data_IF_197740444949
#
_entry.id   IF_197740444949
#
_cell.length_a   1.000
_cell.length_b   1.000
_cell.length_c   1.000
_cell.angle_alpha   90.00
_cell.angle_beta   90.00
_cell.angle_gamma   90.00
#
_symmetry.space_group_name_H-M   'P 1'
#
loop_
_entity.id
_entity.type
_entity.pdbx_description
1 polymer ?
#
# COMPACT_ATOMS: atom_id res chain seq x y z
N UNK A 1 26.03 10.95 1.62
CA UNK A 1 24.23 10.34 1.74
C UNK A 1 23.58 10.75 2.42
N UNK A 2 22.47 11.80 2.98
CA UNK A 2 21.96 12.28 3.91
C UNK A 2 20.58 11.43 3.63
N UNK A 3 20.65 10.48 4.53
CA UNK A 3 19.65 9.74 4.73
C UNK A 3 18.52 10.62 5.33
N UNK A 4 17.35 11.24 4.43
CA UNK A 4 16.41 11.79 5.36
C UNK A 4 15.59 10.81 5.46
N UNK A 5 15.90 10.38 6.86
CA UNK A 5 15.33 9.63 7.79
C UNK A 5 13.43 10.44 8.32
N UNK A 6 12.91 10.17 7.32
CA UNK A 6 11.38 10.61 7.94
C UNK A 6 10.93 9.19 8.56
N UNK A 7 10.37 10.38 9.98
CA UNK A 7 9.73 8.95 11.10
C UNK A 7 8.42 8.88 10.52
N UNK A 8 8.57 7.48 10.03
CA UNK A 8 7.39 6.71 10.24
C UNK A 8 6.98 5.57 11.28
N UNK A 9 5.79 5.30 10.91
CA UNK A 9 4.99 4.40 12.03
C UNK A 9 4.08 3.45 11.57
N UNK A 10 4.09 2.51 11.68
CA UNK A 10 2.99 1.50 11.16
C UNK A 10 1.89 1.39 12.51
N UNK A 11 0.75 1.65 11.70
CA UNK A 11 -0.37 0.66 13.00
C UNK A 11 -0.99 0.01 12.40
N UNK A 12 -0.88 -0.99 12.71
CA UNK A 12 -1.55 -2.62 12.25
C UNK A 12 -2.92 -2.80 13.00
N UNK A 13 -3.86 -3.06 12.26
CA UNK A 13 -5.07 -3.10 12.61
C UNK A 13 -5.96 -4.12 11.65
N UNK A 14 -5.07 -5.28 10.97
CA UNK A 14 -5.37 -6.49 11.02
C UNK A 14 -4.66 -7.61 11.67
N UNK A 15 -5.58 -8.86 11.99
CA UNK A 15 -5.35 -9.44 13.51
C UNK A 15 -3.88 -10.56 12.97
N UNK A 16 -3.81 -10.81 11.86
CA UNK A 16 -3.02 -11.45 11.32
C UNK A 16 -1.15 -10.90 12.04
N UNK A 17 -0.15 -11.99 12.32
CA UNK A 17 1.42 -11.35 12.36
C UNK A 17 2.22 -10.85 11.81
N UNK A 18 1.84 -10.68 10.80
CA UNK A 18 2.69 -10.95 9.03
C UNK A 18 3.60 -9.39 9.29
N UNK A 19 3.04 -8.24 9.62
CA UNK A 19 3.67 -7.19 10.35
C UNK A 19 5.04 -7.27 11.22
N UNK A 20 4.56 -8.03 12.35
CA UNK A 20 4.92 -7.94 13.39
C UNK A 20 6.53 -9.10 13.57
N UNK A 21 5.88 -10.34 12.69
CA UNK A 21 6.59 -11.31 12.33
C UNK A 21 7.92 -10.78 10.81
N UNK A 22 7.37 -9.90 10.63
CA UNK A 22 8.73 -8.99 9.71
C UNK A 22 9.17 -8.11 10.67
N UNK A 23 9.23 -7.60 11.10
CA UNK A 23 9.78 -6.39 11.90
C UNK A 23 10.79 -7.38 12.79
N UNK A 24 10.20 -8.20 13.44
CA UNK A 24 11.03 -9.27 14.27
C UNK A 24 12.40 -9.73 13.71
N UNK A 25 12.12 -9.96 12.29
CA UNK A 25 13.23 -10.58 11.41
C UNK A 25 14.26 -9.55 11.11
N UNK A 26 13.46 -8.36 10.64
CA UNK A 26 13.93 -7.33 10.47
C UNK A 26 15.33 -6.53 11.09
N UNK A 27 15.01 -7.02 12.77
CA UNK A 27 16.03 -7.04 14.21
C UNK A 27 16.84 -7.54 14.12
N UNK A 28 16.68 -9.24 14.15
CA UNK A 28 17.17 -9.86 13.76
C UNK A 28 18.15 -9.70 12.76
N UNK A 29 17.87 -9.46 11.83
CA UNK A 29 19.27 -9.26 10.89
C UNK A 29 19.78 -7.65 10.91
N UNK A 30 19.53 -7.31 11.78
CA UNK A 30 20.70 -5.88 12.30
C UNK A 30 20.55 -5.02 11.27
N UNK A 31 18.87 -4.53 11.09
CA UNK A 31 17.93 -3.82 10.76
C UNK A 31 17.29 -2.85 11.59
N UNK A 32 17.37 -1.89 11.12
CA UNK A 32 16.07 -0.67 12.21
C UNK A 32 15.19 -0.90 12.30
N UNK A 33 14.24 -1.68 13.48
CA UNK A 33 12.71 -2.08 13.25
C UNK A 33 11.67 -0.82 13.26
N UNK A 34 10.74 -0.79 12.34
CA UNK A 34 10.24 0.75 12.38
C UNK A 34 8.86 0.55 13.90
N UNK A 35 8.63 1.53 14.22
CA UNK A 35 7.62 1.31 15.55
C UNK A 35 6.25 0.80 14.54
N UNK A 36 5.90 0.02 15.48
CA UNK A 36 4.29 -0.65 14.73
C UNK A 36 3.58 -0.29 16.63
N UNK A 37 2.04 0.25 16.01
CA UNK A 37 1.25 -0.01 17.02
C UNK A 37 -0.05 -1.03 16.59
N UNK A 38 -0.29 -1.28 17.59
CA UNK A 38 -1.81 -2.25 17.35
C UNK A 38 -2.67 -1.57 17.67
N UNK A 39 -4.21 -1.63 17.07
CA UNK A 39 -5.38 -1.03 17.25
C UNK A 39 -6.32 -1.99 16.40
N UNK A 40 -7.63 -1.92 17.36
CA UNK A 40 -8.75 -2.66 17.03
C UNK A 40 -10.13 -2.18 16.81
N UNK A 41 -10.97 -2.46 16.00
CA UNK A 41 -12.08 -1.54 16.08
C UNK A 41 -12.31 -0.11 15.50
N UNK A 42 -12.87 0.77 16.05
CA UNK A 42 -12.66 2.42 16.00
C UNK A 42 -11.23 2.65 15.63
N UNK A 43 -10.89 2.91 14.78
CA UNK A 43 -8.85 3.20 15.02
C UNK A 43 -8.93 4.92 14.38
N UNK A 44 -10.13 5.76 14.39
CA UNK A 44 -9.90 7.03 14.05
C UNK A 44 -8.95 7.81 14.70
N UNK A 45 -9.26 7.72 16.49
CA UNK A 45 -8.67 8.75 17.15
C UNK A 45 -7.21 8.03 17.26
N UNK A 46 -6.91 7.11 17.45
CA UNK A 46 -5.34 6.47 17.74
C UNK A 46 -4.53 6.99 16.25
N UNK A 47 -5.31 7.07 14.75
CA UNK A 47 -4.49 7.51 13.77
C UNK A 47 -4.51 9.47 13.79
N UNK A 48 -5.53 10.23 14.10
CA UNK A 48 -5.09 11.31 14.32
C UNK A 48 -4.18 11.83 15.49
N UNK A 49 -3.87 10.96 16.63
CA UNK A 49 -2.93 11.10 17.16
C UNK A 49 -1.18 10.77 17.07
N UNK A 50 -1.33 10.06 16.12
CA UNK A 50 -0.16 9.23 15.79
C UNK A 50 0.43 9.89 14.65
N UNK A 51 -0.74 10.78 13.44
CA UNK A 51 -0.62 11.40 12.67
C UNK A 51 0.53 12.85 13.32
N UNK A 52 0.48 12.93 14.10
CA UNK A 52 1.13 14.67 14.78
C UNK A 52 2.32 14.08 15.61
N UNK A 53 2.74 12.54 15.64
CA UNK A 53 4.17 12.27 15.84
C UNK A 53 5.57 11.47 14.83
N UNK A 54 4.68 11.41 13.82
CA UNK A 54 5.59 10.96 12.56
C UNK A 54 4.99 11.78 11.26
N UNK A 55 5.99 11.44 10.26
CA UNK A 55 5.36 12.14 9.23
C UNK A 55 5.06 11.22 8.01
N UNK A 56 5.05 10.39 7.72
CA UNK A 56 4.81 8.90 7.28
C UNK A 56 4.06 8.20 8.62
N UNK A 57 2.57 7.61 8.20
CA UNK A 57 1.59 6.82 8.75
C UNK A 57 0.94 5.81 7.83
N UNK A 58 1.59 4.48 7.95
CA UNK A 58 1.20 3.14 7.45
C UNK A 58 0.19 2.52 8.01
N UNK A 59 -1.21 2.61 7.48
CA UNK A 59 -2.42 1.64 8.18
C UNK A 59 -2.49 0.73 7.33
N UNK A 60 -2.44 -0.55 8.22
CA UNK A 60 -2.62 -2.14 7.40
C UNK A 60 -3.71 -2.23 7.94
N UNK A 61 -5.05 -2.18 7.17
CA UNK A 61 -5.84 -2.65 7.43
C UNK A 61 -6.71 -3.84 6.69
N UNK A 62 -7.14 -4.72 7.32
CA UNK A 62 -7.58 -6.24 7.07
C UNK A 62 -8.09 -6.06 5.26
N UNK A 63 -8.21 -6.99 4.48
CA UNK A 63 -8.66 -7.18 3.29
C UNK A 63 -10.17 -7.48 2.79
N UNK A 64 -10.69 -7.36 3.95
CA UNK A 64 -12.09 -7.15 4.01
C UNK A 64 -12.99 -5.99 4.49
N UNK A 65 -14.13 -5.70 4.45
CA UNK A 65 -14.83 -5.20 4.81
C UNK A 65 -15.08 -5.00 6.15
N UNK A 66 -14.56 -4.20 7.03
CA UNK A 66 -13.88 -4.07 8.87
C UNK A 66 -14.77 -2.82 9.51
N UNK A 67 -14.70 -2.64 10.17
CA UNK A 67 -15.00 -1.22 11.30
C UNK A 67 -13.65 -0.68 10.99
N UNK A 68 -12.42 -1.33 11.46
CA UNK A 68 -11.48 -0.57 11.07
C UNK A 68 -11.05 0.21 9.87
N UNK A 69 -11.19 -0.86 8.75
CA UNK A 69 -10.83 0.02 7.42
C UNK A 69 -12.28 1.38 7.24
N UNK A 70 -13.35 1.26 7.55
CA UNK A 70 -13.99 2.07 7.69
C UNK A 70 -13.46 3.10 8.08
N UNK A 71 -13.53 3.44 9.64
CA UNK A 71 -13.22 4.17 10.24
C UNK A 71 -11.74 5.03 10.37
N UNK A 72 -10.90 4.26 9.70
CA UNK A 72 -9.21 4.85 9.26
C UNK A 72 -10.02 5.77 8.00
N UNK A 73 -10.84 5.37 7.00
CA UNK A 73 -11.36 5.89 5.57
C UNK A 73 -11.81 7.64 6.20
N UNK A 74 -11.87 7.27 7.32
CA UNK A 74 -12.78 9.02 7.69
C UNK A 74 -11.54 9.73 8.31
N UNK A 75 -10.42 9.76 8.12
CA UNK A 75 -9.30 10.15 8.58
C UNK A 75 -8.04 10.05 7.79
N UNK A 76 -8.02 8.72 7.39
CA UNK A 76 -6.59 9.00 6.24
C UNK A 76 -6.47 10.09 5.45
N UNK A 77 -5.22 10.12 5.02
CA UNK A 77 -5.21 11.55 3.72
C UNK A 77 -5.03 10.60 2.38
N UNK A 78 -4.91 9.25 2.47
CA UNK A 78 -4.79 8.46 0.78
C UNK A 78 -5.23 7.32 1.49
N UNK A 79 -5.52 6.50 0.54
CA UNK A 79 -6.36 5.41 0.48
C UNK A 79 -5.01 4.16 -0.82
N UNK A 80 -4.65 3.45 -0.88
CA UNK A 80 -3.77 2.31 -1.85
C UNK A 80 -4.62 1.21 -1.49
N UNK A 81 -5.70 1.25 -2.26
CA UNK A 81 -6.04 0.18 -2.86
C UNK A 81 -5.25 -1.42 -4.13
N UNK A 82 -4.35 -2.34 -3.18
CA UNK A 82 -3.81 -2.93 -4.43
C UNK A 82 -4.58 -3.96 -5.11
N UNK A 83 -4.34 -4.09 -6.34
CA UNK A 83 -4.82 -4.98 -7.46
C UNK A 83 -3.58 -5.81 -8.43
N UNK A 84 -3.99 -6.75 -8.78
CA UNK A 84 -3.52 -7.58 -9.47
C UNK A 84 -4.46 -7.55 -10.81
N UNK A 85 -4.44 -7.18 -11.62
CA UNK A 85 -5.17 -6.83 -12.99
C UNK A 85 -5.69 -8.01 -13.47
N UNK A 86 -4.80 -9.32 -13.53
CA UNK A 86 -5.10 -10.44 -14.12
C UNK A 86 -6.04 -11.28 -13.15
N UNK A 87 -6.42 -10.76 -11.53
CA UNK A 87 -7.28 -11.79 -10.97
C UNK A 87 -8.60 -10.88 -10.99
N UNK A 88 -9.47 -11.59 -11.30
CA UNK A 88 -11.27 -10.95 -11.71
C UNK A 88 -11.65 -11.16 -10.33
N UNK A 89 -11.12 -11.92 -9.54
CA UNK A 89 -11.71 -11.62 -8.05
C UNK A 89 -11.54 -10.31 -7.33
N UNK A 90 -10.02 -10.11 -7.75
CA UNK A 90 -9.37 -8.65 -7.32
C UNK A 90 -10.31 -7.23 -7.81
N UNK A 91 -10.31 -7.81 -9.15
CA UNK A 91 -11.10 -6.76 -9.67
C UNK A 91 -12.61 -6.64 -9.62
N UNK A 92 -13.08 -7.34 -9.40
CA UNK A 92 -14.50 -6.98 -8.86
C UNK A 92 -14.80 -6.95 -7.30
N UNK A 93 -13.47 -6.80 -6.66
CA UNK A 93 -13.60 -6.08 -4.82
C UNK A 93 -13.68 -4.69 -5.02
N UNK A 94 -13.30 -4.15 -5.93
CA UNK A 94 -13.05 -2.81 -6.68
C UNK A 94 -14.71 -1.97 -6.24
N UNK A 95 -15.27 -2.97 -6.56
CA UNK A 95 -16.43 -1.83 -6.42
C UNK A 95 -16.73 -1.73 -5.21
N UNK A 96 -16.99 -3.06 -4.43
CA UNK A 96 -17.20 -2.74 -3.03
C UNK A 96 -16.48 -1.83 -2.07
N UNK A 97 -15.08 -1.96 -2.61
CA UNK A 97 -14.31 -0.40 -1.76
C UNK A 97 -14.44 0.79 -2.68
N UNK A 98 -14.93 0.90 -3.66
CA UNK A 98 -15.33 2.32 -4.40
C UNK A 98 -16.62 2.84 -3.75
N UNK A 99 -17.47 1.62 -3.26
CA UNK A 99 -19.07 2.37 -2.50
C UNK A 99 -18.26 3.02 -1.15
N UNK A 100 -17.72 1.79 -0.39
CA UNK A 100 -17.16 2.71 0.86
C UNK A 100 -16.64 3.77 0.99
N UNK A 101 -15.68 4.18 -0.32
CA UNK A 101 -14.94 5.69 -0.51
C UNK A 101 -15.60 6.47 -0.44
N UNK A 102 -16.75 6.39 -1.46
CA UNK A 102 -17.87 7.56 -1.65
C UNK A 102 -18.26 7.84 -0.49
N UNK A 103 -18.55 6.65 0.48
CA UNK A 103 -19.23 7.01 1.60
C UNK A 103 -18.45 7.60 2.62
N UNK A 104 -16.93 7.30 2.83
CA UNK A 104 -15.95 7.85 3.54
C UNK A 104 -15.97 9.14 3.18
N UNK A 105 -15.83 9.51 1.97
CA UNK A 105 -15.73 10.80 1.12
C UNK A 105 -16.70 12.08 1.79
N UNK A 106 -18.04 11.51 1.91
CA UNK A 106 -19.01 12.37 2.78
C UNK A 106 -18.49 12.98 4.31
N UNK A 107 -17.55 12.46 4.74
CA UNK A 107 -17.08 12.37 5.87
C UNK A 107 -15.82 12.83 6.16
N UNK A 108 -14.88 12.59 4.99
CA UNK A 108 -13.61 13.17 4.68
C UNK A 108 -13.40 13.32 3.28
N UNK A 109 -13.70 14.60 3.00
CA UNK A 109 -13.30 15.16 1.63
C UNK A 109 -12.34 15.07 1.23
N UNK A 110 -11.15 15.40 1.67
CA UNK A 110 -9.77 15.43 1.29
C UNK A 110 -9.06 13.98 1.32
N UNK A 111 -9.86 12.59 1.47
CA UNK A 111 -9.77 11.65 1.32
C UNK A 111 -9.00 11.60 -0.38
N UNK A 112 -8.05 11.08 -0.81
CA UNK A 112 -7.80 10.97 -1.93
C UNK A 112 -7.42 9.43 -2.13
N UNK A 113 -7.81 8.19 -2.83
CA UNK A 113 -8.25 7.13 -3.33
C UNK A 113 -7.44 7.06 -4.57
N UNK A 114 -6.58 5.98 -4.51
CA UNK A 114 -6.12 5.26 -5.76
C UNK A 114 -5.93 4.11 -5.78
N UNK A 115 -6.05 3.20 -6.81
CA UNK A 115 -5.80 2.16 -7.14
C UNK A 115 -4.32 1.90 -7.50
N UNK A 116 -3.57 0.78 -6.81
CA UNK A 116 -2.03 0.31 -7.78
C UNK A 116 -2.67 -0.59 -7.73
N UNK A 117 -1.40 -1.16 -9.17
CA UNK A 117 -1.83 -2.15 -9.96
C UNK A 117 -0.60 -2.72 -9.70
N UNK A 118 -0.66 -4.05 -9.04
CA UNK A 118 0.22 -5.09 -8.22
C UNK A 118 0.61 -6.21 -9.30
N UNK A 119 1.50 -7.07 -8.98
CA UNK A 119 1.81 -8.44 -9.47
C UNK A 119 1.82 -8.44 -10.88
N UNK A 120 2.13 -7.58 -11.81
CA UNK A 120 2.23 -7.74 -12.86
C UNK A 120 3.12 -7.90 -14.01
N UNK A 121 3.39 -9.62 -13.88
CA UNK A 121 3.89 -10.25 -15.16
C UNK A 121 4.18 -9.32 -16.18
N UNK A 122 4.99 -8.96 -16.94
CA UNK A 122 5.28 -8.27 -17.91
C UNK A 122 5.67 -9.11 -19.25
N UNK A 123 6.11 -10.10 -19.11
CA UNK A 123 6.21 -11.41 -20.17
C UNK A 123 5.25 -11.98 -20.04
N UNK A 124 3.95 -11.97 -19.52
CA UNK A 124 3.00 -12.84 -19.88
C UNK A 124 1.97 -12.03 -20.81
N UNK A 125 1.51 -12.30 -22.04
CA UNK A 125 0.61 -11.17 -22.49
C UNK A 125 -0.69 -11.02 -21.96
N UNK A 126 -1.20 -11.87 -21.51
CA UNK A 126 -2.50 -11.89 -20.61
C UNK A 126 -2.23 -10.84 -19.50
N UNK A 127 -1.30 -10.95 -18.70
CA UNK A 127 -1.10 -10.03 -17.75
C UNK A 127 -1.23 -8.46 -18.17
N UNK A 128 -0.69 -8.27 -19.33
CA UNK A 128 -0.27 -7.12 -19.83
C UNK A 128 -1.97 -6.39 -20.48
N UNK A 129 -1.95 -7.32 -20.81
CA UNK A 129 -3.60 -7.06 -21.53
C UNK A 129 -4.26 -6.70 -20.34
N UNK A 130 -4.76 -7.85 -19.35
CA UNK A 130 -5.42 -7.80 -18.34
C UNK A 130 -5.47 -5.79 -17.63
N UNK A 131 -4.14 -5.65 -17.65
CA UNK A 131 -3.60 -4.59 -16.40
C UNK A 131 -4.41 -3.23 -17.87
N UNK A 132 -3.93 -3.38 -19.03
CA UNK A 132 -4.48 -2.29 -19.82
C UNK A 132 -5.81 -1.76 -20.12
N UNK A 133 -6.82 -3.31 -19.98
CA UNK A 133 -8.19 -3.45 -20.25
C UNK A 133 -8.76 -2.65 -18.75
N UNK A 134 -8.14 -3.13 -17.77
CA UNK A 134 -8.33 -2.59 -16.25
C UNK A 134 -8.35 -1.14 -16.19
N UNK A 135 -6.99 -0.33 -16.53
CA UNK A 135 -6.69 0.63 -16.77
C UNK A 135 -8.15 1.66 -17.18
N UNK A 136 -8.25 1.07 -18.76
CA UNK A 136 -8.85 1.70 -19.57
C UNK A 136 -10.26 2.03 -18.78
N UNK A 137 -10.81 1.10 -18.12
CA UNK A 137 -11.92 0.69 -17.60
C UNK A 137 -12.32 1.48 -16.29
N UNK A 138 -11.17 1.56 -15.82
CA UNK A 138 -11.82 2.76 -14.68
C UNK A 138 -11.40 3.94 -15.14
N UNK A 139 -10.02 4.32 -16.21
CA UNK A 139 -10.55 6.05 -16.58
C UNK A 139 -11.38 6.47 -17.19
N UNK A 140 -12.07 5.45 -18.02
CA UNK A 140 -13.72 6.04 -18.51
C UNK A 140 -14.47 5.99 -17.90
N UNK A 141 -14.71 6.07 -16.33
CA UNK A 141 -15.65 6.30 -15.52
C UNK A 141 -15.01 6.81 -14.35
N UNK A 142 -15.48 8.25 -13.67
CA UNK A 142 -15.07 8.92 -12.92
C UNK A 142 -15.58 8.44 -11.21
N UNK A 143 -16.45 7.77 -11.80
CA UNK A 143 -17.56 7.63 -10.36
C UNK A 143 -16.48 6.10 -9.86
N UNK A 144 -15.04 5.21 -10.30
CA UNK A 144 -13.94 4.81 -9.92
C UNK A 144 -12.74 5.23 -9.26
N UNK A 145 -12.10 4.46 -8.36
CA UNK A 145 -11.56 4.77 -8.01
C UNK A 145 -10.15 4.89 -9.03
N UNK A 146 -9.76 5.72 -9.45
CA UNK A 146 -8.58 5.94 -10.60
C UNK A 146 -7.26 5.10 -10.15
N UNK A 147 -6.88 4.65 -11.34
CA UNK A 147 -5.30 4.29 -10.79
C UNK A 147 -4.46 4.75 -10.97
N UNK A 148 -3.31 4.63 -10.45
CA UNK A 148 -2.16 5.40 -10.40
C UNK A 148 -1.41 4.97 -11.76
N UNK A 149 -0.27 6.20 -12.21
CA UNK A 149 0.62 5.57 -12.94
C UNK A 149 1.88 4.22 -12.83
N UNK A 150 1.79 4.69 -11.79
CA UNK A 150 2.93 3.63 -11.05
C UNK A 150 2.81 2.12 -11.27
N UNK A 151 3.56 1.22 -11.80
CA UNK A 151 2.47 0.06 -11.59
C UNK A 151 3.82 -0.96 -10.83
N UNK A 152 3.48 -2.06 -9.75
CA UNK A 152 4.54 -2.71 -9.08
C UNK A 152 4.54 -4.33 -9.83
N UNK A 153 5.78 -4.29 -10.78
CA UNK A 153 5.64 -5.96 -11.25
C UNK A 153 6.02 -7.30 -10.36
N UNK A 154 5.84 -8.08 -10.72
CA UNK A 154 5.74 -9.32 -10.04
C UNK A 154 7.37 -9.67 -10.21
N UNK A 155 7.74 -9.36 -8.96
CA UNK A 155 9.23 -9.39 -9.33
C UNK A 155 9.73 -10.28 -7.58
N UNK A 156 10.71 -11.56 -8.00
CA UNK A 156 11.00 -11.96 -6.74
C UNK A 156 11.70 -11.69 -5.53
N UNK A 157 12.02 -10.11 -6.20
CA UNK A 157 12.78 -9.69 -5.19
C UNK A 157 11.91 -9.41 -3.62
N UNK A 158 11.02 -8.80 -4.37
CA UNK A 158 10.08 -7.79 -2.93
C UNK A 158 9.48 -9.11 -2.30
N UNK A 159 9.42 -10.51 -2.66
CA UNK A 159 9.45 -11.82 -1.70
C UNK A 159 10.03 -11.86 -0.81
N UNK A 160 11.22 -12.10 -1.45
CA UNK A 160 12.63 -12.74 -0.83
C UNK A 160 13.48 -11.19 0.35
N UNK A 161 13.32 -10.15 -0.12
CA UNK A 161 13.25 -8.85 0.72
C UNK A 161 12.95 -9.16 1.82
N UNK A 162 11.01 -9.51 1.96
CA UNK A 162 10.04 -9.29 2.89
C UNK A 162 10.48 -10.33 4.01
N UNK A 163 10.48 -11.76 3.25
CA UNK A 163 11.14 -12.91 4.07
C UNK A 163 12.68 -12.65 4.91
N UNK A 164 13.00 -11.44 4.22
CA UNK A 164 14.28 -11.58 5.65
C UNK A 164 14.16 -10.47 5.93
N UNK A 165 13.01 -10.11 6.57
CA UNK A 165 12.31 -8.16 7.54
C UNK A 165 13.12 -7.32 6.48
N UNK A 166 13.71 -7.17 5.38
CA UNK A 166 14.07 -6.00 4.46
C UNK A 166 12.92 -5.51 3.61
N UNK A 167 13.00 -4.26 3.21
CA UNK A 167 12.51 -3.85 2.01
C UNK A 167 13.44 -3.71 0.87
N UNK A 168 13.13 -3.34 -0.50
CA UNK A 168 14.46 -3.47 -1.31
C UNK A 168 15.31 -2.67 -1.24
N UNK A 169 15.09 -1.70 -0.83
CA UNK A 169 16.18 -0.32 -0.17
C UNK A 169 17.12 -0.67 0.45
N UNK A 170 16.99 -1.79 1.43
CA UNK A 170 17.80 -2.75 2.31
C UNK A 170 18.46 -3.53 1.82
N UNK A 171 18.45 -3.78 0.31
CA UNK A 171 19.01 -5.30 -0.22
C UNK A 171 20.36 -4.94 -1.01
N UNK A 172 21.13 -4.83 -1.11
CA UNK A 172 22.21 -4.18 -1.54
C UNK A 172 22.49 -4.81 -3.42
N UNK A 173 22.35 -6.89 -3.28
CA UNK A 173 22.77 -7.03 -4.57
C UNK A 173 21.49 -7.96 -5.15
N UNK A 174 20.75 -8.01 -6.32
CA UNK A 174 19.63 -9.29 -6.05
C UNK A 174 19.37 -9.09 -7.82
N UNK A 175 19.02 -9.83 -8.35
CA UNK A 175 17.80 -9.73 -9.72
C UNK A 175 17.07 -8.49 -9.69
N UNK A 176 16.65 -7.87 -10.59
CA UNK A 176 15.99 -6.79 -10.47
C UNK A 176 15.58 -5.67 -9.72
N UNK A 177 16.67 -5.63 -8.57
CA UNK A 177 16.71 -4.88 -7.37
C UNK A 177 16.34 -3.30 -8.36
N UNK A 178 17.18 -3.09 -8.92
CA UNK A 178 17.25 -1.75 -9.61
C UNK A 178 15.85 -1.27 -10.09
N UNK A 179 15.12 -2.43 -10.60
CA UNK A 179 13.55 -2.12 -11.27
C UNK A 179 12.59 -1.95 -9.91
N UNK A 180 12.55 -2.69 -9.22
CA UNK A 180 12.31 -2.42 -7.66
C UNK A 180 12.53 -1.67 -7.19
N UNK A 181 13.54 -0.99 -6.60
CA UNK A 181 13.61 0.77 -6.23
C UNK A 181 13.27 1.49 -6.91
N UNK A 182 13.54 1.64 -8.23
CA UNK A 182 12.90 2.55 -9.06
C UNK A 182 11.27 2.39 -8.65
N UNK A 183 10.56 1.80 -8.71
CA UNK A 183 9.17 1.61 -8.22
C UNK A 183 8.50 1.96 -7.36
N UNK A 184 8.77 1.51 -6.53
CA UNK A 184 8.93 1.83 -5.22
C UNK A 184 9.19 3.51 -5.02
N UNK A 185 10.10 4.05 -5.75
CA UNK A 185 10.66 5.42 -5.57
C UNK A 185 9.85 6.35 -6.71
N UNK A 186 9.10 5.74 -7.32
CA UNK A 186 7.61 6.22 -8.30
C UNK A 186 6.67 6.31 -8.11
N UNK A 187 6.26 5.11 -6.84
CA UNK A 187 5.39 4.72 -6.06
C UNK A 187 5.19 5.79 -5.20
N UNK A 188 6.11 6.35 -4.11
CA UNK A 188 6.34 7.41 -3.49
C UNK A 188 6.44 8.81 -3.90
N UNK A 189 7.32 9.19 -4.88
CA UNK A 189 6.91 10.36 -5.43
C UNK A 189 5.43 10.96 -6.22
N UNK A 190 4.65 9.51 -6.74
CA UNK A 190 3.21 9.58 -7.20
C UNK A 190 2.28 9.82 -6.04
N UNK A 191 2.46 9.44 -5.23
CA UNK A 191 1.81 9.70 -3.65
C UNK A 191 2.02 10.82 -3.09
N UNK A 192 3.05 11.98 -3.46
CA UNK A 192 3.70 13.25 -2.82
C UNK A 192 4.24 12.89 -1.57
N UNK A 193 4.72 11.89 -1.97
CA UNK A 193 5.67 11.53 -0.42
C UNK A 193 7.25 11.48 -1.08
N UNK A 194 7.58 12.28 -0.93
CA UNK A 194 9.14 12.68 -1.52
C UNK A 194 9.91 12.01 -0.53
N UNK A 195 10.66 10.87 -1.26
CA UNK A 195 12.07 10.52 -0.14
C UNK A 195 12.62 11.30 0.78
#
# INVERSE_FOLDING_TARGET
MVNNSRTVIILKTDKNNDILSWNEKRKQNGLLPVPVYEEYGDVSEVIKRLKKICEVLIIDCPGHDSKEFRSALTVADILLTLVKPSSDFEAETLTHVTEKVRTAQQINPDLQPWVLFTRINTTKPRHRKAAIDLDKLLRENPVWIQPLRTRISDLDIFEAACNEGAGVHDVRRASSLSTAKAQIELLAQELGINP
#
